data_IF_526982687024
#
_entry.id   IF_526982687024
#
_cell.length_a   1.000
_cell.length_b   1.000
_cell.length_c   1.000
_cell.angle_alpha   90.00
_cell.angle_beta   90.00
_cell.angle_gamma   90.00
#
_symmetry.space_group_name_H-M   'P 1'
#
loop_
_entity.id
_entity.type
_entity.pdbx_description
1 polymer ?
#
# COMPACT_ATOMS: atom_id res chain seq x y z
N UNK A 1 -8.30 4.64 -4.35
CA UNK A 1 -6.27 5.75 -4.73
C UNK A 1 -5.51 4.64 -5.11
N UNK A 2 -4.86 5.48 -6.34
CA UNK A 2 -3.37 4.46 -6.60
C UNK A 2 -2.64 5.45 -6.60
N UNK A 3 -1.67 4.79 -5.94
CA UNK A 3 -0.36 5.56 -5.26
C UNK A 3 0.89 4.85 -5.71
N UNK A 4 2.23 5.46 -5.80
CA UNK A 4 3.64 5.13 -5.68
C UNK A 4 3.59 5.51 -4.32
N UNK A 5 5.08 5.28 -3.66
CA UNK A 5 5.74 5.73 -2.68
C UNK A 5 5.90 4.71 -1.88
N UNK A 6 7.03 5.25 -0.68
CA UNK A 6 8.20 4.74 -0.07
C UNK A 6 7.33 4.48 1.23
N UNK A 7 7.74 3.25 1.78
CA UNK A 7 7.40 2.45 3.31
C UNK A 7 7.94 3.29 4.37
N UNK A 8 7.41 4.11 4.91
CA UNK A 8 8.11 4.50 6.40
C UNK A 8 8.24 3.01 7.14
N UNK A 9 8.64 3.55 8.39
CA UNK A 9 8.63 2.67 9.56
C UNK A 9 7.34 2.75 10.18
N UNK A 10 6.67 1.24 10.50
CA UNK A 10 5.69 1.07 10.77
C UNK A 10 5.51 1.10 12.64
N UNK A 11 4.47 1.13 12.82
CA UNK A 11 4.32 0.37 14.83
C UNK A 11 2.69 -0.58 14.59
N UNK A 12 3.06 -1.23 15.67
CA UNK A 12 2.31 -2.33 15.70
C UNK A 12 0.76 -1.89 16.48
N UNK A 13 -0.45 -2.20 16.03
CA UNK A 13 -1.29 -1.60 16.91
C UNK A 13 -2.24 -3.02 16.60
N UNK A 14 -2.61 -2.86 17.75
CA UNK A 14 -4.07 -4.18 18.38
C UNK A 14 -5.19 -3.66 17.54
N UNK A 15 -5.61 -4.31 17.40
CA UNK A 15 -7.14 -4.20 16.51
C UNK A 15 -8.12 -4.34 17.63
N UNK A 16 -8.60 -3.42 18.37
CA UNK A 16 -9.81 -3.88 19.50
C UNK A 16 -10.92 -4.69 18.38
N UNK A 17 -11.83 -4.93 19.79
CA UNK A 17 -12.51 -6.38 19.53
C UNK A 17 -13.73 -6.18 17.98
N UNK A 18 -13.95 -5.00 17.64
CA UNK A 18 -14.45 -4.96 16.15
C UNK A 18 -13.74 -5.19 15.31
N UNK A 19 -12.03 -5.18 15.25
CA UNK A 19 -11.77 -5.82 13.92
C UNK A 19 -10.84 -7.31 13.94
N UNK A 20 -11.89 -8.26 14.94
CA UNK A 20 -10.75 -9.34 14.82
C UNK A 20 -9.67 -10.07 15.67
N UNK A 21 -9.47 -8.63 16.63
CA UNK A 21 -8.30 -8.90 17.27
C UNK A 21 -6.62 -9.31 16.57
N UNK A 22 -6.97 -9.03 15.64
CA UNK A 22 -5.31 -8.70 13.97
C UNK A 22 -4.80 -7.96 14.79
N UNK A 23 -3.38 -8.24 14.86
CA UNK A 23 -2.51 -7.08 14.49
C UNK A 23 -1.64 -6.44 13.15
N UNK A 24 -2.27 -5.17 13.74
CA UNK A 24 -2.00 -4.12 12.10
C UNK A 24 -0.80 -3.65 12.51
N UNK A 25 -0.18 -2.92 11.07
CA UNK A 25 0.55 -2.18 11.15
C UNK A 25 0.43 -1.07 10.64
N UNK A 26 0.57 0.35 11.05
CA UNK A 26 0.58 1.51 10.47
C UNK A 26 1.53 1.98 10.32
N UNK A 27 1.96 2.64 9.39
CA UNK A 27 3.13 2.57 8.56
C UNK A 27 2.51 4.15 7.84
N UNK A 28 3.34 5.05 7.67
CA UNK A 28 3.69 6.29 6.85
C UNK A 28 3.99 5.90 5.64
N UNK A 29 3.47 6.84 4.24
CA UNK A 29 4.24 6.48 3.10
C UNK A 29 4.28 7.58 2.40
N UNK A 30 5.37 7.96 2.14
CA UNK A 30 5.89 8.78 1.50
C UNK A 30 5.81 9.23 0.32
N UNK A 31 4.74 9.57 -0.54
CA UNK A 31 3.83 9.64 -2.06
C UNK A 31 4.90 10.20 -2.75
N UNK A 32 4.93 9.29 -3.85
CA UNK A 32 5.92 9.96 -5.08
C UNK A 32 5.13 10.40 -6.31
N UNK A 33 4.40 9.38 -6.54
CA UNK A 33 3.49 9.90 -7.97
C UNK A 33 2.03 9.20 -7.26
N UNK A 34 1.00 9.45 -7.84
CA UNK A 34 -0.67 9.36 -8.28
C UNK A 34 -1.26 9.18 -8.94
N UNK A 35 -1.82 7.97 -9.76
CA UNK A 35 -2.23 7.46 -10.15
C UNK A 35 -3.74 7.69 -10.54
N UNK A 36 -4.94 7.55 -9.32
CA UNK A 36 -5.95 7.78 -8.86
C UNK A 36 -6.58 8.36 -8.00
N UNK A 37 -7.04 9.52 -7.64
CA UNK A 37 -7.49 9.80 -6.17
C UNK A 37 -6.60 11.33 -5.75
N UNK A 38 -7.03 11.40 -4.57
CA UNK A 38 -6.37 12.54 -4.43
C UNK A 38 -5.43 12.40 -2.75
N UNK A 39 -4.28 12.95 -2.38
CA UNK A 39 -3.22 12.67 -1.29
C UNK A 39 -3.15 14.08 -0.91
N UNK A 40 -3.53 14.92 0.18
CA UNK A 40 -2.98 15.79 0.98
C UNK A 40 -1.73 15.81 1.25
N UNK A 41 -1.21 16.63 0.72
CA UNK A 41 0.37 16.88 0.41
C UNK A 41 0.85 16.14 -0.10
N UNK A 42 2.12 14.71 0.53
CA UNK A 42 3.10 13.84 -0.12
C UNK A 42 2.63 12.79 0.83
N UNK A 43 2.09 13.02 2.25
CA UNK A 43 2.23 11.80 2.69
C UNK A 43 0.28 11.30 3.54
N UNK A 44 0.44 10.06 3.41
CA UNK A 44 -0.26 8.99 4.30
C UNK A 44 -0.21 8.25 4.97
N UNK A 45 -1.19 7.94 5.84
CA UNK A 45 -0.99 6.75 6.66
C UNK A 45 -1.74 5.34 6.19
N UNK A 46 -1.06 4.17 5.78
CA UNK A 46 -1.15 2.80 5.36
C UNK A 46 -1.25 2.01 7.19
N UNK A 47 -2.55 1.46 6.84
CA UNK A 47 -2.86 0.30 7.93
C UNK A 47 -2.86 -0.95 6.76
N UNK A 48 -2.49 -1.93 7.38
CA UNK A 48 -2.44 -3.10 6.88
C UNK A 48 -2.29 -4.24 7.89
N UNK A 49 -2.61 -5.45 7.53
CA UNK A 49 -1.88 -6.70 8.66
C UNK A 49 -0.44 -6.73 8.39
N UNK A 50 0.03 -7.13 10.08
CA UNK A 50 1.68 -7.09 10.07
C UNK A 50 1.76 -8.18 9.34
N UNK A 51 2.93 -8.34 8.28
CA UNK A 51 3.44 -9.33 7.73
C UNK A 51 4.08 -10.47 8.53
N UNK A 52 3.49 -11.65 8.02
CA UNK A 52 3.57 -13.15 8.87
C UNK A 52 2.56 -13.16 10.10
N UNK A 53 1.66 -12.13 10.35
CA UNK A 53 0.58 -12.89 11.54
C UNK A 53 -0.55 -13.44 11.10
N UNK A 54 -1.04 -13.81 9.76
CA UNK A 54 -1.58 -14.55 8.80
C UNK A 54 -1.05 -14.82 8.00
N UNK A 55 -1.61 -15.91 7.06
CA UNK A 55 -1.63 -16.54 5.31
C UNK A 55 -1.99 -14.66 4.77
N UNK A 56 -1.32 -14.99 3.54
CA UNK A 56 -2.21 -13.73 2.80
C UNK A 56 -1.64 -12.12 3.00
N UNK A 57 -0.33 -11.98 3.83
CA UNK A 57 -0.03 -11.02 4.36
C UNK A 57 0.71 -10.24 3.30
N UNK A 58 0.13 -9.13 2.88
CA UNK A 58 1.67 -8.53 2.10
C UNK A 58 2.63 -8.67 2.62
N UNK A 59 3.88 -8.84 2.07
CA UNK A 59 5.36 -8.61 2.15
C UNK A 59 5.97 -7.49 2.19
N UNK A 60 4.83 -6.18 2.98
CA UNK A 60 5.44 -4.98 2.87
C UNK A 60 6.81 -4.61 3.82
N UNK A 61 7.71 -3.93 3.27
CA UNK A 61 9.56 -3.16 4.18
C UNK A 61 9.24 -2.63 4.41
N UNK A 62 9.53 -1.56 5.23
CA UNK A 62 10.05 -0.62 5.56
C UNK A 62 11.57 -0.08 4.82
N UNK A 63 11.11 1.11 4.07
CA UNK A 63 12.67 1.69 3.79
C UNK A 63 12.06 1.37 1.94
N UNK A 64 11.55 0.61 1.77
CA UNK A 64 11.24 0.24 0.00
C UNK A 64 10.11 0.89 -0.54
N UNK A 65 9.91 0.98 -1.33
CA UNK A 65 8.69 1.30 -2.46
C UNK A 65 8.04 0.85 -3.11
N UNK A 66 6.92 1.25 -3.17
CA UNK A 66 5.63 0.17 -4.00
C UNK A 66 4.76 1.22 -4.55
N UNK A 67 4.00 0.43 -5.39
CA UNK A 67 2.86 1.25 -6.00
C UNK A 67 1.62 0.32 -4.58
N UNK A 68 0.77 1.21 -4.56
CA UNK A 68 -0.56 1.06 -3.41
C UNK A 68 -1.65 1.17 -3.76
N UNK A 69 -2.68 -0.13 -4.15
CA UNK A 69 -4.03 0.34 -4.03
C UNK A 69 -4.44 0.14 -3.23
N UNK A 70 -5.46 1.64 -3.32
CA UNK A 70 -5.76 2.18 -1.44
C UNK A 70 -7.28 2.34 -1.51
N UNK A 71 -8.36 1.76 -0.49
CA UNK A 71 -9.15 2.11 -0.22
C UNK A 71 -9.29 2.88 1.28
N UNK A 72 -10.71 3.57 1.80
CA UNK A 72 -10.11 4.43 2.97
C UNK A 72 -11.38 3.68 3.82
N UNK A 73 -11.12 3.48 5.03
CA UNK A 73 -12.51 3.51 5.98
C UNK A 73 -13.30 5.21 6.05
N UNK A 74 -14.41 4.59 5.88
CA UNK A 74 -15.60 5.78 6.51
C UNK A 74 -14.48 7.16 7.34
N UNK A 75 -15.39 7.94 7.02
CA UNK A 75 -14.57 9.33 7.37
C UNK A 75 -14.11 9.57 8.16
N UNK A 76 -13.82 8.93 9.54
CA UNK A 76 -13.31 8.75 11.04
C UNK A 76 -12.09 8.81 11.40
N UNK A 77 -11.56 7.73 10.55
CA UNK A 77 -9.94 7.22 11.15
C UNK A 77 -8.61 7.79 10.44
N UNK A 78 -9.08 8.56 8.82
CA UNK A 78 -7.73 9.00 8.13
C UNK A 78 -7.07 7.71 7.45
N UNK A 79 -7.11 6.94 8.15
CA UNK A 79 -6.17 5.90 7.48
C UNK A 79 -6.71 4.88 5.66
N UNK A 80 -5.54 4.83 5.45
CA UNK A 80 -5.68 4.29 3.97
C UNK A 80 -5.76 2.69 4.50
N UNK A 81 -6.53 1.82 3.45
CA UNK A 81 -6.11 0.34 3.39
C UNK A 81 -6.00 -0.13 1.93
N UNK A 82 -5.02 -1.62 2.21
CA UNK A 82 -5.03 -2.13 0.60
C UNK A 82 -6.76 -2.34 0.29
N UNK A 83 -6.59 -2.21 -0.89
CA UNK A 83 -8.13 -3.27 -1.75
C UNK A 83 -7.91 -4.46 -1.44
N UNK A 84 -6.68 -4.81 -1.52
CA UNK A 84 -6.36 -6.79 -0.94
C UNK A 84 -5.23 -6.55 -0.56
N UNK A 85 -5.03 -7.70 0.32
CA UNK A 85 -3.76 -7.55 1.05
C UNK A 85 -2.87 -8.18 0.35
N UNK A 86 -3.15 -9.20 -0.89
CA UNK A 86 -2.90 -9.96 -1.91
C UNK A 86 -2.22 -9.31 -3.02
N UNK A 87 -3.40 -8.39 -3.66
CA UNK A 87 -3.19 -8.20 -4.48
C UNK A 87 -2.98 -6.50 -4.73
N UNK A 88 -3.10 -5.88 -3.88
CA UNK A 88 -3.42 -4.08 -3.60
C UNK A 88 -1.90 -3.63 -3.41
N UNK A 89 -0.56 -4.35 -3.96
CA UNK A 89 0.15 -3.56 -3.97
C UNK A 89 1.11 -4.71 -5.04
N UNK A 90 2.38 -3.98 -5.51
CA UNK A 90 3.60 -3.90 -6.35
C UNK A 90 4.54 -3.53 -5.51
N UNK A 91 5.75 -4.30 -5.22
CA UNK A 91 6.79 -4.01 -5.28
C UNK A 91 7.65 -3.19 -6.61
N UNK A 92 8.40 -1.94 -6.45
CA UNK A 92 8.86 -1.02 -6.77
C UNK A 92 10.41 -1.20 -7.23
N UNK A 93 10.91 -1.65 -7.94
CA UNK A 93 12.32 -2.03 -8.40
C UNK A 93 13.64 -1.10 -8.27
N UNK A 94 14.36 -1.22 -8.66
CA UNK A 94 15.51 -0.42 -8.54
C UNK A 94 15.67 0.96 -10.05
N UNK A 95 14.87 -0.24 -11.19
CA UNK A 95 14.94 0.26 -12.21
C UNK A 95 13.72 0.88 -12.49
N UNK A 96 12.64 1.34 -11.23
CA UNK A 96 11.70 1.87 -11.52
C UNK A 96 10.25 1.11 -11.99
N UNK A 97 10.52 -0.72 -12.27
CA UNK A 97 9.37 -1.11 -12.59
C UNK A 97 8.60 -1.83 -11.51
N UNK A 98 7.28 -1.80 -11.48
CA UNK A 98 6.37 -2.32 -10.72
C UNK A 98 5.82 -3.43 -11.36
N UNK A 99 6.39 -4.26 -10.03
CA UNK A 99 6.40 -6.08 -10.04
C UNK A 99 5.36 -6.48 -9.50
N UNK A 100 4.18 -7.39 -9.72
CA UNK A 100 2.88 -7.53 -9.33
C UNK A 100 3.62 -8.59 -8.08
N UNK A 101 2.84 -9.08 -6.74
CA UNK A 101 2.96 -10.18 -5.94
C UNK A 101 2.51 -11.27 -6.47
N UNK A 102 3.06 -12.13 -6.13
CA UNK A 102 2.92 -14.00 -6.57
C UNK A 102 1.35 -14.12 -7.02
N UNK A 103 0.55 -13.67 -5.89
CA UNK A 103 -0.72 -13.76 -6.26
C UNK A 103 -1.39 -13.08 -7.29
N UNK A 104 -1.12 -11.79 -7.60
CA UNK A 104 -1.17 -11.16 -8.55
C UNK A 104 -0.65 -11.40 -9.68
N UNK A 105 -1.76 -11.22 -10.67
CA UNK A 105 -1.36 -11.36 -12.01
C UNK A 105 -1.92 -10.89 -13.04
N UNK A 106 -2.36 -9.11 -12.57
CA UNK A 106 -3.00 -8.54 -13.28
C UNK A 106 -1.91 -7.33 -13.30
N UNK A 107 -1.16 -6.94 -14.58
CA UNK A 107 -0.22 -6.18 -15.00
C UNK A 107 -1.33 -4.65 -14.77
N UNK A 108 -0.41 -3.47 -14.03
CA UNK A 108 -0.85 -1.71 -14.20
C UNK A 108 -0.88 -1.59 -15.51
N UNK A 109 -1.93 -1.24 -15.77
CA UNK A 109 -2.46 -0.45 -17.36
C UNK A 109 -1.32 0.41 -17.71
N UNK A 110 -0.85 0.83 -18.64
CA UNK A 110 -0.02 1.77 -19.27
C UNK A 110 -0.17 3.25 -18.56
N UNK A 111 -1.62 3.50 -18.85
CA UNK A 111 -1.90 5.17 -18.06
C UNK A 111 -1.83 5.20 -17.01
N UNK A 112 -2.11 4.16 -16.32
CA UNK A 112 -1.85 3.82 -14.55
C UNK A 112 0.02 3.57 -14.41
N UNK A 113 0.85 3.26 -14.99
CA UNK A 113 2.18 3.25 -15.04
C UNK A 113 2.95 4.45 -15.56
N UNK A 114 2.36 5.02 -16.10
CA UNK A 114 3.20 7.02 -17.16
C UNK A 114 2.53 7.90 -15.88
N UNK A 115 1.66 7.84 -15.11
CA UNK A 115 0.91 8.55 -14.05
C UNK A 115 2.07 8.45 -12.57
N UNK A 116 2.07 7.05 -12.51
CA UNK A 116 3.18 6.49 -11.62
C UNK A 116 4.63 6.66 -11.83
N UNK A 117 5.18 7.37 -12.94
CA UNK A 117 6.57 7.64 -13.24
C UNK A 117 6.91 6.32 -13.31
N UNK A 118 6.34 5.28 -13.90
CA UNK A 118 6.94 4.06 -13.90
C UNK A 118 7.77 3.91 -15.50
N UNK A 119 8.66 3.14 -15.36
CA UNK A 119 9.08 2.43 -16.04
C UNK A 119 8.23 1.32 -16.83
N UNK A 120 8.30 1.07 -18.13
CA UNK A 120 7.65 0.46 -19.33
C UNK A 120 7.67 -0.75 -19.38
#
# INVERSE_FOLDING_TARGET
>A
MIVRGRLGPGREEEAGPDRGGSTYTVAPVDVTATAKGEVPGNRLQLSYLTPGTAAGTAPLTAGKEYVFLLTKDAPTTGNHYLVSTTQGWYAVTADVRATPGPENDLPLSQGVRRALRLRE
#
